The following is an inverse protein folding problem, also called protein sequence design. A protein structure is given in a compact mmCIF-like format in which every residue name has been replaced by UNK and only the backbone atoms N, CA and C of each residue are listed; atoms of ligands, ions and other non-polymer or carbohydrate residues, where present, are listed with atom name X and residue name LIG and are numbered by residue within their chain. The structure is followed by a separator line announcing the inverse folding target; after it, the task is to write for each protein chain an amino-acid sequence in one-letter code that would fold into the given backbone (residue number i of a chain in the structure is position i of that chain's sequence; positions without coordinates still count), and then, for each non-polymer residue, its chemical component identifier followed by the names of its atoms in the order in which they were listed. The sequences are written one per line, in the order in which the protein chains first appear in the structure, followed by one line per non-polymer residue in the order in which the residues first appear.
data_IF_946090573628
#
_entry.id   IF_946090573628
#
_cell.length_a   1.000
_cell.length_b   1.000
_cell.length_c   1.000
_cell.angle_alpha   90.00
_cell.angle_beta   90.00
_cell.angle_gamma   90.00
#
_symmetry.space_group_name_H-M   'P 1'
#
loop_
_entity.id
_entity.type
_entity.pdbx_description
1 polymer ?
#
# COMPACT_ATOMS: atom_id res chain seq x y z
N UNK A 1 -2.51 3.34 3.13
CA UNK A 1 -1.16 3.90 2.74
C UNK A 1 -0.02 3.02 2.74
N UNK A 2 0.47 2.60 1.85
CA UNK A 2 1.79 1.63 1.70
C UNK A 2 3.12 2.14 1.07
N UNK A 3 3.86 1.79 1.96
CA UNK A 3 5.04 2.18 1.74
C UNK A 3 5.91 1.08 1.72
N UNK A 4 6.80 1.01 0.54
CA UNK A 4 7.72 0.23 0.07
C UNK A 4 9.02 0.55 -0.41
N UNK A 5 10.05 -0.23 -0.31
CA UNK A 5 11.91 0.32 -0.31
C UNK A 5 13.18 -1.12 -1.22
N UNK A 6 12.21 -2.02 -1.25
CA UNK A 6 13.49 -2.91 -1.98
C UNK A 6 12.48 -3.21 -3.43
N UNK A 7 13.86 -3.68 -4.50
CA UNK A 7 13.17 -4.18 -5.95
C UNK A 7 12.42 -5.28 -5.66
N UNK A 8 11.45 -5.53 -6.36
CA UNK A 8 10.87 -6.72 -6.91
C UNK A 8 9.66 -6.70 -5.27
N UNK A 9 9.42 -5.56 -4.64
CA UNK A 9 8.65 -5.78 -3.82
C UNK A 9 7.31 -5.30 -4.27
N UNK A 10 5.76 -6.01 -4.10
CA UNK A 10 5.04 -6.42 -4.64
C UNK A 10 3.68 -6.44 -3.75
N UNK A 11 2.16 -5.75 -3.71
CA UNK A 11 1.29 -5.99 -2.69
C UNK A 11 -0.09 -5.90 -3.50
N UNK A 12 -0.84 -7.17 -3.08
CA UNK A 12 -2.48 -6.97 -3.59
C UNK A 12 -3.16 -6.80 -2.42
N UNK A 13 -4.30 -5.99 -2.66
CA UNK A 13 -5.42 -5.12 -1.61
C UNK A 13 -6.35 -6.05 -2.32
N UNK A 14 -7.09 -7.08 -1.38
CA UNK A 14 -8.52 -7.01 -1.43
C UNK A 14 -9.47 -6.52 -0.40
N UNK A 15 -10.18 -5.76 -0.98
CA UNK A 15 -11.52 -4.85 -0.55
C UNK A 15 -13.04 -5.68 -0.68
N UNK A 16 -12.84 -7.07 -1.04
CA UNK A 16 -14.16 -8.10 -0.39
C UNK A 16 -14.35 -8.48 0.90
N UNK A 17 -14.84 -7.96 2.10
CA UNK A 17 -15.44 -8.98 2.87
C UNK A 17 -16.68 -9.20 2.61
N UNK A 18 -17.31 -10.47 1.98
CA UNK A 18 -18.95 -10.82 1.67
C UNK A 18 -19.67 -10.07 2.64
N UNK A 19 -20.41 -9.47 2.79
CA UNK A 19 -21.64 -8.81 3.25
C UNK A 19 -22.70 -9.82 2.30
N UNK A 20 -23.26 -10.71 2.20
CA UNK A 20 -24.42 -10.95 1.86
C UNK A 20 -25.68 -10.31 2.01
N UNK A 21 -26.31 -9.66 0.66
CA UNK A 21 -28.09 -9.69 0.95
C UNK A 21 -28.04 -9.55 -1.11
N UNK A 22 -29.33 -10.71 -1.53
CA UNK A 22 -29.25 -11.14 -2.83
C UNK A 22 -30.27 -9.39 -3.34
N UNK A 23 -30.14 -9.99 -4.49
CA UNK A 23 -31.18 -9.62 -5.76
C UNK A 23 -30.46 -8.08 -6.48
N UNK A 24 -29.65 -8.98 -7.91
CA UNK A 24 -29.95 -8.47 -9.15
C UNK A 24 -29.66 -7.09 -9.40
N UNK A 25 -28.80 -6.30 -9.59
CA UNK A 25 -27.90 -5.16 -10.79
C UNK A 25 -26.92 -5.57 -11.79
N UNK A 26 -27.51 -6.61 -12.96
CA UNK A 26 -27.27 -6.50 -14.38
C UNK A 26 -26.83 -5.32 -14.76
N UNK A 27 -25.73 -4.22 -14.26
CA UNK A 27 -25.35 -3.60 -15.29
C UNK A 27 -24.20 -2.58 -14.69
N UNK A 28 -23.20 -3.38 -14.14
CA UNK A 28 -22.20 -2.69 -14.28
C UNK A 28 -20.91 -3.10 -13.88
N UNK A 29 -20.15 -3.55 -15.26
CA UNK A 29 -19.20 -4.73 -15.44
C UNK A 29 -17.98 -3.13 -15.54
N UNK A 30 -17.49 -2.64 -14.26
CA UNK A 30 -16.72 -1.62 -14.52
C UNK A 30 -15.55 -2.75 -14.65
N UNK A 31 -14.34 -2.73 -15.21
CA UNK A 31 -13.15 -3.02 -15.07
C UNK A 31 -12.71 -1.89 -14.41
N UNK A 32 -12.31 -1.44 -13.19
CA UNK A 32 -11.59 -0.83 -12.05
C UNK A 32 -10.56 -0.98 -12.71
N UNK A 33 -9.89 -0.04 -13.49
CA UNK A 33 -7.99 0.32 -13.55
C UNK A 33 -8.36 1.23 -12.23
N UNK A 34 -7.80 0.13 -10.80
CA UNK A 34 -7.63 0.69 -9.66
C UNK A 34 -6.57 1.86 -9.57
N UNK A 35 -6.10 1.88 -10.96
CA UNK A 35 -5.17 3.26 -10.70
C UNK A 35 -5.33 4.59 -10.33
N UNK A 36 -6.63 4.76 -10.26
CA UNK A 36 -7.81 6.11 -10.18
C UNK A 36 -7.76 6.47 -9.05
N UNK A 37 -7.15 5.18 -7.76
CA UNK A 37 -7.66 5.06 -6.59
C UNK A 37 -6.41 5.47 -5.56
N UNK A 38 -5.12 6.08 -6.23
CA UNK A 38 -4.38 6.84 -5.98
C UNK A 38 -3.63 8.16 -6.35
N UNK A 39 -3.68 8.69 -5.11
CA UNK A 39 -4.31 10.47 -5.29
C UNK A 39 -2.61 10.78 -5.33
N UNK A 40 -1.72 10.52 -5.09
CA UNK A 40 -0.39 10.68 -4.88
C UNK A 40 0.91 9.68 -4.73
N UNK A 41 1.96 9.19 -5.47
CA UNK A 41 2.62 8.28 -6.06
C UNK A 41 3.94 9.15 -5.78
N UNK A 42 4.83 8.57 -5.89
CA UNK A 42 6.28 8.72 -6.18
C UNK A 42 7.43 7.75 -5.61
N UNK A 43 7.84 7.36 -7.09
CA UNK A 43 9.00 6.25 -6.88
C UNK A 43 8.43 4.55 -6.64
N UNK A 44 6.96 4.94 -7.07
CA UNK A 44 6.16 4.14 -7.21
C UNK A 44 5.30 3.66 -8.65
N UNK A 45 5.08 2.69 -9.29
CA UNK A 45 4.30 2.23 -10.57
C UNK A 45 2.93 1.13 -9.93
N UNK A 46 2.13 1.97 -10.55
CA UNK A 46 1.05 1.48 -10.40
C UNK A 46 0.55 0.50 -12.03
N UNK A 47 0.39 -0.38 -11.44
CA UNK A 47 -0.26 -1.67 -12.79
C UNK A 47 -1.45 -2.65 -12.13
N UNK A 48 -2.33 -2.00 -12.43
CA UNK A 48 -3.95 -2.45 -11.96
C UNK A 48 -3.93 -2.56 -10.52
N UNK A 49 -3.73 -3.25 -10.00
CA UNK A 49 -3.92 -3.75 -8.26
C UNK A 49 -2.89 -3.41 -7.99
N UNK A 50 -1.95 -3.53 -8.51
CA UNK A 50 -0.17 -4.12 -8.34
C UNK A 50 0.37 -2.72 -7.40
N UNK A 51 1.28 -2.38 -6.97
CA UNK A 51 2.04 -1.55 -6.60
C UNK A 51 3.49 -2.12 -6.79
N UNK A 52 4.16 -1.23 -7.31
CA UNK A 52 5.40 -1.72 -7.77
C UNK A 52 6.77 -0.35 -7.49
N UNK A 53 7.75 -0.55 -6.24
CA UNK A 53 8.77 0.54 -6.08
C UNK A 53 9.57 0.72 -7.90
N UNK A 54 9.76 1.72 -7.93
CA UNK A 54 10.80 2.21 -8.79
C UNK A 54 11.89 2.93 -8.98
N UNK A 55 12.12 3.11 -7.60
CA UNK A 55 13.13 4.26 -6.85
C UNK A 55 14.37 3.71 -7.20
N UNK A 56 15.38 4.19 -6.45
CA UNK A 56 16.54 4.15 -6.72
C UNK A 56 17.10 3.28 -5.72
N UNK A 57 16.76 3.26 -4.21
CA UNK A 57 16.93 2.42 -3.24
C UNK A 57 18.34 2.18 -2.77
N UNK A 58 18.90 3.59 -2.87
CA UNK A 58 20.17 3.65 -2.63
C UNK A 58 20.45 4.18 -1.26
N UNK A 59 19.72 4.72 -0.78
CA UNK A 59 19.50 5.07 0.28
C UNK A 59 18.37 5.14 1.60
N UNK A 60 17.97 5.21 2.62
CA UNK A 60 16.93 5.08 3.73
C UNK A 60 15.88 5.93 3.44
N UNK A 61 16.30 6.92 3.09
CA UNK A 61 15.42 8.17 2.42
C UNK A 61 14.61 7.99 0.69
N UNK A 62 15.32 7.26 0.13
CA UNK A 62 14.90 6.61 -1.04
C UNK A 62 13.47 5.98 -1.06
N UNK A 63 12.13 6.29 -0.61
CA UNK A 63 11.31 5.66 -0.41
C UNK A 63 10.28 6.03 -1.45
N UNK A 64 9.76 4.59 -1.41
CA UNK A 64 8.79 4.52 -2.50
C UNK A 64 7.10 4.98 -1.96
N UNK A 65 6.65 6.23 -2.40
CA UNK A 65 5.10 6.37 -1.39
C UNK A 65 3.94 5.88 -2.18
N UNK A 66 3.06 5.48 -1.49
CA UNK A 66 1.60 5.48 -3.04
C UNK A 66 0.65 6.07 -1.28
N UNK A 67 -0.23 6.92 -1.54
CA UNK A 67 -1.10 7.64 -0.99
C UNK A 67 -2.85 7.60 -1.88
N UNK A 68 -3.90 6.61 -1.24
CA UNK A 68 -4.82 6.23 -1.85
C UNK A 68 -5.62 7.99 -1.60
N UNK A 69 -6.27 8.28 -2.86
CA UNK A 69 -6.83 9.70 -3.50
C UNK A 69 -7.99 9.93 -2.60
N UNK A 70 -8.92 8.62 -1.67
CA UNK A 70 -9.77 9.47 -0.77
C UNK A 70 -8.85 8.95 0.21
N UNK A 71 -9.45 10.03 1.20
CA UNK A 71 -9.34 9.42 2.73
C UNK A 71 -10.45 8.35 3.43
N UNK A 72 -9.66 7.78 4.23
CA UNK A 72 -11.01 6.47 4.85
C UNK A 72 -11.98 7.46 5.57
N UNK A 73 -13.25 6.30 5.47
CA UNK A 73 -14.58 7.02 5.84
C UNK A 73 -15.04 5.84 6.44
N UNK A 74 -16.45 6.15 7.57
CA UNK A 74 -17.13 5.18 8.47
C UNK A 74 -17.13 3.86 7.31
N UNK A 75 -17.39 4.11 6.12
CA UNK A 75 -18.24 3.04 4.89
C UNK A 75 -16.94 2.50 4.15
N UNK A 76 -15.62 2.86 4.27
CA UNK A 76 -14.42 2.63 3.83
C UNK A 76 -13.31 2.84 4.88
N UNK A 77 -12.69 2.19 5.60
CA UNK A 77 -11.97 2.24 7.39
C UNK A 77 -11.37 0.97 6.96
N UNK A 78 -11.39 0.06 6.20
CA UNK A 78 -10.70 -1.12 5.81
C UNK A 78 -9.46 -1.38 4.66
N UNK A 79 -8.49 -1.43 4.60
CA UNK A 79 -8.02 -2.75 3.45
C UNK A 79 -6.90 -3.29 3.84
N UNK A 80 -6.64 -3.99 3.00
CA UNK A 80 -5.65 -5.38 3.25
C UNK A 80 -4.62 -5.30 2.39
N UNK A 81 -3.32 -6.14 2.63
CA UNK A 81 -2.17 -5.57 1.44
C UNK A 81 -1.13 -6.88 1.53
N UNK A 82 -1.88 -7.74 0.53
CA UNK A 82 -0.89 -8.85 0.62
C UNK A 82 0.51 -8.56 0.29
N UNK A 83 1.60 -9.28 0.79
CA UNK A 83 3.14 -8.73 0.04
C UNK A 83 3.27 -9.90 -1.18
N UNK A 84 3.16 -9.74 -2.16
CA UNK A 84 3.61 -10.42 -3.30
C UNK A 84 5.05 -11.02 -3.33
N UNK A 85 6.11 -10.23 -3.31
CA UNK A 85 7.52 -10.43 -3.27
C UNK A 85 7.73 -9.21 -2.27
N UNK A 86 8.33 -9.47 -1.48
CA UNK A 86 8.87 -8.58 -0.22
C UNK A 86 10.81 -8.16 -0.59
N UNK A 87 11.14 -8.39 -1.89
CA UNK A 87 12.52 -7.84 -2.31
C UNK A 87 14.02 -8.20 -1.52
N UNK A 88 14.80 -7.40 -1.42
CA UNK A 88 16.64 -7.55 -0.85
C UNK A 88 15.75 -7.11 0.88
N UNK A 89 15.11 -6.33 1.16
CA UNK A 89 14.97 -6.07 2.59
C UNK A 89 13.45 -5.92 3.18
N UNK A 90 12.92 -5.84 2.49
CA UNK A 90 11.61 -6.02 2.96
C UNK A 90 11.17 -4.85 3.96
N UNK A 91 11.23 -3.83 3.29
CA UNK A 91 10.91 -2.65 4.01
C UNK A 91 9.83 -1.80 3.58
N UNK A 92 8.91 -2.66 3.56
CA UNK A 92 7.40 -2.11 3.46
C UNK A 92 6.66 -2.04 4.80
N UNK A 93 5.94 -0.53 4.58
CA UNK A 93 5.41 -0.01 5.75
C UNK A 93 3.89 0.31 5.44
N UNK A 94 2.94 -0.23 6.11
CA UNK A 94 1.41 -0.07 5.53
C UNK A 94 0.70 0.84 6.81
N UNK A 95 -0.18 1.67 6.80
CA UNK A 95 -0.36 2.72 7.70
C UNK A 95 -1.42 3.92 7.13
N UNK A 96 -1.61 4.78 7.73
CA UNK A 96 -2.46 6.06 7.94
C UNK A 96 -1.53 7.29 7.96
N UNK A 97 -1.73 8.59 7.04
CA UNK A 97 -0.97 9.64 6.88
C UNK A 97 -2.02 10.33 6.31
N UNK A 98 -1.63 12.38 7.34
CA UNK A 98 -2.38 13.07 6.54
C UNK A 98 -1.71 13.20 4.92
N UNK A 99 -2.87 14.03 4.20
CA UNK A 99 -2.66 14.21 2.93
C UNK A 99 -1.17 15.06 2.20
N UNK A 100 -1.05 15.27 3.29
CA UNK A 100 0.71 15.92 2.77
C UNK A 100 1.95 15.44 3.82
N UNK A 101 1.70 14.43 3.60
CA UNK A 101 2.92 13.58 3.90
C UNK A 101 4.25 13.37 3.15
N UNK A 102 5.31 13.84 3.88
CA UNK A 102 6.43 13.79 3.13
C UNK A 102 6.66 12.57 2.40
N UNK A 103 6.79 12.65 1.19
CA UNK A 103 6.99 11.88 0.21
C UNK A 103 8.46 10.80 0.33
N UNK A 104 9.42 11.15 0.91
CA UNK A 104 10.93 10.30 0.93
C UNK A 104 10.74 9.87 2.72
N UNK A 105 9.58 9.69 2.85
CA UNK A 105 9.71 8.74 4.55
C UNK A 105 8.97 7.95 4.45
N UNK A 106 9.35 6.44 5.36
CA UNK A 106 8.12 5.75 5.23
C UNK A 106 6.70 6.06 6.21
N UNK A 107 5.43 5.69 6.46
CA UNK A 107 4.74 6.21 6.97
C UNK A 107 5.13 5.61 8.59
N UNK A 108 4.97 6.58 9.36
CA UNK A 108 5.17 6.28 10.60
C UNK A 108 6.34 6.72 11.20
N UNK A 109 7.71 7.68 10.10
CA UNK A 109 8.84 7.97 10.87
C UNK A 109 8.54 9.71 11.10
N UNK A 110 7.41 10.18 10.71
CA UNK A 110 7.18 11.64 10.68
C UNK A 110 5.55 11.94 11.64
N UNK A 111 5.61 13.22 12.25
CA UNK A 111 3.87 13.34 12.63
C UNK A 111 2.84 13.34 11.78
N UNK A 112 1.76 12.83 12.34
CA UNK A 112 0.67 12.84 11.41
C UNK A 112 0.61 11.83 10.42
N UNK A 113 1.43 10.50 10.90
CA UNK A 113 1.05 9.07 10.46
C UNK A 113 1.51 8.24 11.50
N UNK A 114 0.75 6.73 11.04
CA UNK A 114 0.76 5.92 11.73
C UNK A 114 0.82 4.46 10.87
N UNK A 115 2.08 3.53 11.36
CA UNK A 115 2.28 2.42 10.26
C UNK A 115 2.65 1.16 11.09
N UNK A 116 2.24 0.13 10.79
CA UNK A 116 2.79 -1.00 10.80
C UNK A 116 3.94 -1.62 9.25
N UNK A 117 5.32 -1.51 10.04
CA UNK A 117 6.24 -1.99 9.55
C UNK A 117 6.39 -3.49 9.28
N UNK A 118 6.68 -4.39 8.09
CA UNK A 118 6.75 -5.58 7.94
C UNK A 118 8.35 -6.11 7.69
N UNK A 119 9.31 -5.63 7.80
CA UNK A 119 10.72 -5.88 7.97
C UNK A 119 10.57 -6.46 9.65
N UNK A 120 10.30 -5.50 10.70
CA UNK A 120 9.97 -6.25 12.08
C UNK A 120 9.94 -7.83 12.14
N UNK A 121 8.61 -8.65 11.28
CA UNK A 121 8.83 -9.65 11.58
C UNK A 121 9.34 -10.43 10.24
N UNK A 122 10.29 -10.06 9.72
CA UNK A 122 10.89 -11.17 8.71
C UNK A 122 12.28 -11.65 9.94
N UNK A 123 13.08 -10.40 10.93
CA UNK A 123 13.56 -10.99 11.62
C UNK A 123 13.02 -12.19 12.48
N UNK A 124 11.92 -12.19 12.81
CA UNK A 124 11.05 -13.74 13.94
C UNK A 124 11.01 -14.49 13.17
N UNK A 125 11.12 -14.41 11.84
CA UNK A 125 10.65 -16.09 10.88
C UNK A 125 11.59 -16.50 10.49
N UNK A 126 13.18 -15.77 10.77
CA UNK A 126 14.37 -16.65 9.99
C UNK A 126 14.63 -16.97 11.51
N UNK A 127 14.58 -16.64 12.51
CA UNK A 127 14.95 -17.57 13.81
C UNK A 127 14.41 -18.47 14.20
N UNK A 128 13.27 -18.86 14.04
CA UNK A 128 12.77 -20.33 13.81
C UNK A 128 12.65 -21.50 12.96
#
# INVERSE_FOLDING_TARGET
AVGMHSLGEEVRLHLHAELGSEEEDDSIMMVDSYEDEWGRLHDVKVCGTLLEYIGKGKSIIDVGLAQARQPLSTRSHYFEVEIVDPGEKCYIALGLARKDYPKNRHPGWSRGSVAYHADSYMNWLQHH
#
